data_IF_421499441620
#
_entry.id   IF_421499441620
#
_cell.length_a   1.000
_cell.length_b   1.000
_cell.length_c   1.000
_cell.angle_alpha   90.00
_cell.angle_beta   90.00
_cell.angle_gamma   90.00
#
_symmetry.space_group_name_H-M   'P 1'
#
loop_
_entity.id
_entity.type
_entity.pdbx_description
1 polymer ?
#
# COMPACT_ATOMS: atom_id res chain seq x y z
N UNK A 1 29.82 -33.35 42.13
CA UNK A 1 29.86 -33.83 40.74
C UNK A 1 28.82 -33.11 39.88
N UNK A 2 29.27 -32.59 38.40
CA UNK A 2 28.52 -32.69 36.98
C UNK A 2 27.43 -30.98 36.87
N UNK A 3 27.77 -30.21 36.30
CA UNK A 3 27.24 -29.39 35.88
C UNK A 3 25.73 -29.85 34.78
N UNK A 4 24.50 -28.62 34.66
CA UNK A 4 24.19 -28.66 33.65
C UNK A 4 24.14 -27.26 33.55
N UNK A 5 24.49 -26.68 32.57
CA UNK A 5 23.94 -25.20 32.07
C UNK A 5 22.78 -25.24 31.12
N UNK A 6 22.11 -23.99 30.64
CA UNK A 6 21.45 -23.25 29.92
C UNK A 6 20.80 -22.41 30.15
N UNK A 7 21.68 -20.95 29.76
CA UNK A 7 20.96 -19.70 29.92
C UNK A 7 21.10 -19.47 28.30
N UNK A 8 19.69 -18.96 27.74
CA UNK A 8 19.51 -18.14 26.93
C UNK A 8 18.02 -17.54 26.35
N UNK A 9 17.80 -16.36 26.32
CA UNK A 9 18.64 -14.98 26.72
C UNK A 9 17.61 -14.22 26.37
N UNK A 10 17.31 -13.32 26.53
CA UNK A 10 16.89 -11.91 26.35
C UNK A 10 17.79 -10.87 25.30
N UNK A 11 17.17 -10.43 24.01
CA UNK A 11 17.72 -9.54 23.38
C UNK A 11 16.45 -8.65 22.50
N UNK A 12 15.65 -7.63 23.35
CA UNK A 12 16.03 -6.39 23.37
C UNK A 12 16.28 -6.15 22.41
N UNK A 13 15.63 -4.86 21.67
CA UNK A 13 15.68 -3.77 20.33
C UNK A 13 17.01 -2.91 20.65
N UNK A 14 17.63 -2.63 19.12
CA UNK A 14 18.78 -1.79 19.46
C UNK A 14 18.98 -1.81 18.09
N UNK A 15 18.91 0.08 17.59
CA UNK A 15 19.71 0.35 16.55
C UNK A 15 20.89 0.97 15.98
N UNK A 16 21.34 0.99 14.92
CA UNK A 16 22.66 1.67 14.30
C UNK A 16 23.99 0.90 14.56
N UNK A 17 24.53 0.42 13.44
CA UNK A 17 25.87 0.52 12.80
C UNK A 17 26.11 0.56 11.27
N UNK A 18 26.37 1.72 11.59
CA UNK A 18 27.42 2.40 10.01
C UNK A 18 28.59 1.38 9.95
N UNK A 19 28.47 0.83 8.58
CA UNK A 19 29.58 -0.10 8.21
C UNK A 19 30.44 -1.65 8.64
N UNK A 20 29.93 -2.32 7.60
CA UNK A 20 31.18 -3.25 7.24
C UNK A 20 30.34 -4.08 6.00
N UNK A 21 30.95 -4.50 5.51
CA UNK A 21 30.89 -5.38 4.09
C UNK A 21 30.47 -6.22 4.37
N UNK A 22 29.63 -7.37 4.47
CA UNK A 22 28.88 -8.90 4.02
C UNK A 22 27.89 -8.97 3.29
N UNK A 23 28.02 -9.40 2.19
CA UNK A 23 27.09 -9.65 1.06
C UNK A 23 25.72 -10.18 1.42
N UNK A 24 25.19 -10.06 2.69
CA UNK A 24 24.01 -10.36 3.30
C UNK A 24 22.49 -9.83 3.01
N UNK A 25 22.20 -10.35 1.55
CA UNK A 25 20.89 -9.69 0.64
C UNK A 25 19.90 -9.43 2.07
N UNK A 26 19.75 -8.38 2.62
CA UNK A 26 18.07 -8.67 3.25
C UNK A 26 17.63 -9.70 2.64
N UNK A 27 16.65 -10.22 3.00
CA UNK A 27 15.91 -10.75 3.02
C UNK A 27 14.79 -10.34 1.59
N UNK A 28 14.58 -10.36 0.73
CA UNK A 28 13.11 -9.69 -0.14
C UNK A 28 12.23 -9.24 0.57
N UNK A 29 11.55 -7.89 0.53
CA UNK A 29 10.27 -7.63 1.09
C UNK A 29 9.10 -8.69 0.71
N UNK A 30 8.06 -9.15 1.36
CA UNK A 30 7.14 -10.04 0.52
C UNK A 30 6.27 -8.86 -0.12
N UNK A 31 5.49 -9.76 -0.82
CA UNK A 31 3.98 -9.16 -1.42
C UNK A 31 3.53 -7.96 -0.88
N UNK A 32 3.04 -8.68 0.43
CA UNK A 32 1.95 -7.84 1.44
C UNK A 32 2.79 -6.83 1.92
N UNK A 33 4.01 -7.09 2.07
CA UNK A 33 5.28 -5.45 2.82
C UNK A 33 4.96 -4.51 1.78
N UNK A 34 5.32 -5.18 0.47
CA UNK A 34 5.99 -4.55 -0.61
C UNK A 34 4.34 -3.58 -1.02
N UNK A 35 3.05 -4.11 -1.61
CA UNK A 35 1.39 -3.31 -1.58
C UNK A 35 1.60 -2.41 -0.08
N UNK A 36 1.46 -2.58 1.13
CA UNK A 36 1.50 -2.00 1.91
C UNK A 36 2.58 -0.95 1.93
N UNK A 37 3.62 -0.77 2.20
CA UNK A 37 4.73 0.27 1.68
C UNK A 37 3.76 1.36 0.33
N UNK A 38 3.56 0.73 -0.55
CA UNK A 38 3.00 1.62 -1.65
C UNK A 38 1.85 2.04 -1.22
N UNK A 39 1.05 1.70 -0.60
CA UNK A 39 -0.31 1.79 -0.01
C UNK A 39 -0.13 3.24 0.79
N UNK A 40 0.77 3.10 1.85
CA UNK A 40 0.82 3.97 2.92
C UNK A 40 1.52 5.29 2.52
N UNK A 41 2.59 4.90 1.31
CA UNK A 41 2.89 6.00 1.36
C UNK A 41 2.14 7.18 -0.29
N UNK A 42 1.58 6.28 -0.14
CA UNK A 42 0.39 7.07 -1.17
C UNK A 42 -0.69 7.96 -0.04
N UNK A 43 -1.24 7.33 0.54
CA UNK A 43 -2.01 7.88 1.84
C UNK A 43 -1.01 8.88 2.37
N UNK A 44 0.44 8.60 2.94
CA UNK A 44 0.97 10.12 3.75
C UNK A 44 0.52 11.00 2.59
N UNK A 45 1.05 10.96 1.37
CA UNK A 45 0.68 11.92 0.34
C UNK A 45 -0.03 12.66 -0.09
N UNK A 46 -0.96 11.30 0.09
CA UNK A 46 -2.67 12.35 -0.02
C UNK A 46 -2.56 13.34 1.26
N UNK A 47 -2.53 13.37 2.46
CA UNK A 47 -2.61 14.00 3.73
C UNK A 47 -1.70 15.10 3.28
N UNK A 48 -0.55 15.06 2.65
CA UNK A 48 0.72 16.15 2.35
C UNK A 48 -0.19 17.09 1.38
N UNK A 49 -0.59 16.51 0.30
CA UNK A 49 -1.26 17.15 -0.66
C UNK A 49 -2.93 17.90 -0.08
N UNK A 50 -3.28 17.80 0.84
CA UNK A 50 -4.37 18.60 1.19
C UNK A 50 -4.48 19.98 1.44
N UNK A 51 -5.35 20.41 0.07
CA UNK A 51 -5.26 21.86 0.32
C UNK A 51 -4.40 22.28 -1.09
N UNK A 52 -3.55 20.98 -1.45
CA UNK A 52 -3.35 21.48 -3.02
C UNK A 52 -4.34 21.37 -4.72
N UNK A 53 -3.26 21.50 -5.43
CA UNK A 53 -3.81 22.05 -6.68
C UNK A 53 -4.90 20.41 -7.21
N UNK A 54 -5.38 20.53 -8.07
CA UNK A 54 -6.11 19.58 -7.94
C UNK A 54 -5.23 18.31 -9.11
N UNK A 55 -4.34 19.14 -10.27
CA UNK A 55 -3.53 18.31 -10.42
C UNK A 55 -2.53 17.33 -9.77
N UNK A 56 -2.27 18.05 -8.58
CA UNK A 56 -1.23 17.18 -7.99
C UNK A 56 -1.89 16.39 -6.94
N UNK A 57 -2.97 16.25 -6.39
CA UNK A 57 -3.55 15.32 -6.34
C UNK A 57 -3.96 14.16 -7.21
N UNK A 58 -4.45 14.49 -8.48
CA UNK A 58 -4.84 13.76 -9.36
C UNK A 58 -3.76 12.87 -9.66
N UNK A 59 -2.12 13.73 -9.86
CA UNK A 59 -0.95 12.78 -10.45
C UNK A 59 -0.55 12.15 -9.18
N UNK A 60 -0.48 12.46 -7.71
CA UNK A 60 -0.56 11.25 -6.87
C UNK A 60 -1.21 10.03 -7.32
N UNK A 61 -2.22 10.31 -7.11
CA UNK A 61 -3.59 9.14 -7.60
C UNK A 61 -2.72 7.83 -8.73
N UNK A 62 -2.60 8.48 -10.19
CA UNK A 62 -1.94 8.36 -10.95
C UNK A 62 -0.54 7.54 -10.85
N UNK A 63 0.06 8.19 -10.05
CA UNK A 63 1.43 7.36 -9.67
C UNK A 63 1.49 6.22 -8.42
N UNK A 64 0.83 6.02 -7.91
CA UNK A 64 0.28 4.89 -6.78
C UNK A 64 -0.28 4.10 -7.88
N UNK A 65 -1.48 4.18 -8.55
CA UNK A 65 -1.89 3.32 -9.99
C UNK A 65 -1.10 2.85 -10.81
N UNK A 66 0.26 3.47 -11.33
CA UNK A 66 0.73 2.89 -11.89
C UNK A 66 2.20 1.80 -10.74
N UNK A 67 2.06 2.47 -9.83
CA UNK A 67 3.19 1.66 -9.06
C UNK A 67 2.27 0.22 -9.09
N UNK A 68 1.27 0.36 -8.28
CA UNK A 68 0.39 -0.96 -7.77
C UNK A 68 -0.23 -1.77 -8.74
N UNK A 69 -0.09 -1.49 -10.25
CA UNK A 69 -0.11 -2.23 -11.33
C UNK A 69 1.05 -3.09 -11.67
N UNK A 70 2.29 -2.71 -11.02
CA UNK A 70 3.74 -3.60 -11.42
C UNK A 70 3.59 -4.52 -10.03
N UNK A 71 3.08 -4.47 -8.85
CA UNK A 71 3.17 -5.38 -7.88
C UNK A 71 2.49 -6.80 -7.84
N UNK A 72 3.08 -7.13 -7.16
CA UNK A 72 2.30 -8.54 -6.88
C UNK A 72 1.19 -8.66 -6.27
N UNK A 73 -0.31 -8.80 -6.35
CA UNK A 73 -0.76 -8.83 -4.98
C UNK A 73 -0.61 -9.40 -3.93
N UNK A 74 -0.98 -9.56 -2.22
CA UNK A 74 -1.33 -10.56 -1.65
C UNK A 74 -2.03 -11.82 -1.97
N UNK A 75 -1.48 -12.83 -1.22
CA UNK A 75 -2.59 -14.01 -1.06
C UNK A 75 -3.66 -13.96 -0.41
N UNK A 76 -3.36 -12.73 0.64
CA UNK A 76 -4.32 -12.27 1.80
C UNK A 76 -4.85 -11.45 1.43
N UNK A 77 -5.01 -10.96 -0.07
CA UNK A 77 -6.08 -10.28 -0.39
C UNK A 77 -7.14 -10.60 -1.52
N UNK A 78 -8.27 -10.83 -0.92
CA UNK A 78 -9.56 -11.04 -1.58
C UNK A 78 -9.71 -11.35 -3.21
N UNK A 79 -10.36 -12.38 -3.46
CA UNK A 79 -10.41 -11.94 -4.86
C UNK A 79 -11.25 -10.85 -5.62
N UNK A 80 -12.43 -10.24 -4.30
CA UNK A 80 -12.75 -8.91 -4.95
C UNK A 80 -12.04 -7.90 -4.59
N UNK A 81 -11.13 -8.45 -3.62
CA UNK A 81 -10.44 -6.50 -3.06
C UNK A 81 -9.47 -6.88 -4.32
N UNK A 82 -8.89 -7.55 -4.89
CA UNK A 82 -8.24 -7.91 -5.79
C UNK A 82 -8.43 -7.04 -7.37
N UNK A 83 -9.75 -7.73 -7.76
CA UNK A 83 -10.69 -6.57 -8.51
C UNK A 83 -11.24 -5.64 -8.43
N UNK A 84 -11.33 -4.86 -7.24
CA UNK A 84 -11.51 -3.56 -6.24
C UNK A 84 -10.58 -2.89 -7.15
N UNK A 85 -9.10 -3.14 -6.73
CA UNK A 85 -7.52 -2.51 -6.74
C UNK A 85 -7.40 -2.49 -8.32
N UNK A 86 -8.05 -3.27 -9.51
CA UNK A 86 -7.99 -3.37 -10.78
C UNK A 86 -8.68 -2.07 -11.08
N UNK A 87 -10.17 -2.64 -11.06
CA UNK A 87 -10.97 -1.12 -11.08
C UNK A 87 -10.62 0.17 -10.70
N UNK A 88 -10.00 0.33 -9.55
CA UNK A 88 -9.64 1.64 -9.03
C UNK A 88 -8.54 2.53 -10.10
N UNK A 89 -7.36 1.23 -10.39
CA UNK A 89 -6.55 1.46 -11.22
C UNK A 89 -6.86 1.90 -12.76
N UNK A 90 -7.67 1.06 -13.53
CA UNK A 90 -8.61 1.41 -14.55
C UNK A 90 -9.43 2.75 -14.57
N UNK A 91 -9.69 2.83 -13.76
CA UNK A 91 -10.89 4.59 -13.48
C UNK A 91 -9.48 5.68 -13.45
N UNK A 92 -8.52 5.48 -12.73
CA UNK A 92 -7.60 6.23 -12.31
C UNK A 92 -6.60 6.76 -13.78
N UNK A 93 -6.60 5.84 -14.30
CA UNK A 93 -5.76 5.57 -15.65
C UNK A 93 -6.35 6.03 -16.70
N UNK A 94 -7.53 6.38 -16.88
CA UNK A 94 -8.79 7.45 -17.80
C UNK A 94 -9.07 8.30 -17.33
N UNK A 95 -8.78 9.20 -16.17
CA UNK A 95 -8.76 10.49 -15.92
C UNK A 95 -7.88 11.72 -16.30
N UNK A 96 -8.55 12.60 -16.96
CA UNK A 96 -7.38 13.61 -17.23
C UNK A 96 -6.06 14.29 -16.25
N UNK A 97 -5.25 14.58 -16.65
CA UNK A 97 -4.22 14.99 -15.55
C UNK A 97 -4.68 16.51 -15.00
N UNK A 98 -5.91 16.82 -15.18
CA UNK A 98 -5.93 18.61 -15.18
C UNK A 98 -7.53 18.25 -14.84
N UNK A 99 -8.01 17.30 -14.71
CA UNK A 99 -9.33 16.17 -14.00
C UNK A 99 -9.21 17.16 -12.37
N UNK A 100 -10.34 18.15 -12.02
CA UNK A 100 -11.26 18.76 -10.98
C UNK A 100 -11.18 17.19 -9.92
N UNK A 101 -11.38 17.79 -9.41
CA UNK A 101 -11.39 16.01 -7.84
C UNK A 101 -13.02 15.96 -7.90
N UNK A 102 -13.73 16.77 -8.43
CA UNK A 102 -15.29 16.40 -8.32
C UNK A 102 -15.95 15.18 -9.83
N UNK A 103 -14.41 15.52 -10.73
CA UNK A 103 -14.64 15.09 -11.85
C UNK A 103 -14.06 13.37 -11.45
N UNK A 104 -12.99 13.20 -10.45
CA UNK A 104 -12.30 11.88 -10.36
C UNK A 104 -14.03 11.79 -9.00
N UNK A 105 -14.39 12.43 -8.27
CA UNK A 105 -15.59 11.43 -7.65
C UNK A 105 -16.29 11.16 -8.58
N UNK A 106 -17.19 11.47 -9.37
CA UNK A 106 -18.32 11.02 -10.56
C UNK A 106 -18.10 10.23 -11.23
N UNK A 107 -16.36 9.64 -11.27
CA UNK A 107 -16.04 8.06 -11.59
C UNK A 107 -16.69 7.42 -11.50
N UNK A 108 -17.48 6.87 -9.87
CA UNK A 108 -17.99 6.23 -9.31
C UNK A 108 -19.15 5.96 -10.02
N UNK A 109 -19.91 7.06 -10.36
CA UNK A 109 -21.43 7.01 -10.83
C UNK A 109 -21.48 5.58 -11.67
N UNK A 110 -20.90 5.23 -12.28
CA UNK A 110 -21.07 4.94 -13.65
C UNK A 110 -20.82 3.55 -13.66
N UNK A 111 -20.31 3.15 -12.22
CA UNK A 111 -20.03 1.53 -11.59
C UNK A 111 -20.97 1.10 -11.21
N UNK A 112 -21.00 -0.35 -11.90
CA UNK A 112 -21.93 -1.43 -11.13
C UNK A 112 -22.22 -1.76 -10.22
N UNK A 113 -23.12 -1.99 -9.22
CA UNK A 113 -23.19 -2.72 -7.43
C UNK A 113 -21.43 -3.34 -7.39
N UNK A 114 -21.62 -4.24 -8.14
CA UNK A 114 -20.41 -5.05 -8.07
C UNK A 114 -19.47 -4.62 -8.35
N UNK A 115 -18.65 -3.65 -8.81
CA UNK A 115 -17.65 -3.21 -8.82
C UNK A 115 -17.71 -2.04 -7.84
N UNK A 116 -18.94 -1.66 -7.25
CA UNK A 116 -18.57 -0.73 -5.81
C UNK A 116 -18.29 -1.23 -4.85
N UNK A 117 -19.27 -2.98 -4.74
CA UNK A 117 -18.67 -3.81 -3.78
C UNK A 117 -17.03 -4.19 -3.54
N UNK A 118 -16.69 -4.64 -5.02
CA UNK A 118 -15.28 -4.89 -4.84
C UNK A 118 -13.97 -3.45 -4.79
N UNK A 119 -14.84 -2.59 -4.96
CA UNK A 119 -14.14 -1.13 -4.53
C UNK A 119 -14.14 -1.03 -3.24
N UNK A 120 -15.30 -1.37 -2.31
CA UNK A 120 -15.21 -1.31 -1.15
C UNK A 120 -14.25 -2.58 -0.11
N UNK A 121 -15.01 -3.39 -1.07
CA UNK A 121 -13.44 -5.03 -0.37
C UNK A 121 -11.65 -4.34 -0.38
N UNK A 122 -11.61 -3.90 -1.46
CA UNK A 122 -10.21 -3.37 -1.92
C UNK A 122 -9.95 -2.18 -0.81
N UNK A 123 -10.61 -1.26 -0.29
CA UNK A 123 -10.30 -0.12 0.59
C UNK A 123 -10.78 -0.47 2.05
N UNK A 124 -11.52 -1.76 2.51
CA UNK A 124 -11.12 -2.45 3.87
C UNK A 124 -10.33 -3.37 3.91
N UNK A 125 -9.37 -3.85 3.07
CA UNK A 125 -8.09 -4.53 3.16
C UNK A 125 -7.20 -3.44 3.22
N UNK A 126 -6.81 -2.66 2.51
CA UNK A 126 -5.52 -2.34 2.11
C UNK A 126 -5.88 -1.03 3.54
N UNK A 127 -6.81 -0.16 4.18
CA UNK A 127 -7.05 0.39 5.19
C UNK A 127 -6.69 -1.28 6.57
N UNK A 128 -7.45 -1.96 6.26
CA UNK A 128 -7.46 -2.66 7.63
C UNK A 128 -6.05 -3.78 7.81
N UNK A 129 -5.06 -4.03 6.57
CA UNK A 129 -3.82 -4.63 6.93
C UNK A 129 -3.01 -3.66 6.69
N UNK A 130 -2.70 -2.56 5.85
CA UNK A 130 -1.51 -1.24 5.75
C UNK A 130 -1.44 -0.21 6.76
N UNK A 131 -2.49 0.20 7.41
CA UNK A 131 -2.65 1.61 8.16
C UNK A 131 -2.89 0.75 9.44
N UNK A 132 -3.44 -0.22 10.02
CA UNK A 132 -3.68 -0.58 11.23
C UNK A 132 -2.68 -1.12 12.09
N UNK A 133 -1.18 -0.61 11.36
CA UNK A 133 -0.07 -1.37 11.92
C UNK A 133 0.69 -0.06 11.96
N UNK A 134 0.42 1.06 13.35
CA UNK A 134 1.28 1.49 13.54
C UNK A 134 1.99 0.61 14.75
N UNK A 135 3.49 0.79 14.12
CA UNK A 135 4.27 -0.01 15.51
C UNK A 135 4.16 0.92 16.77
#
# INVERSE_FOLDING_TARGET
MRFVRLAAALVIAGAFVVGCGNDDKEPEASPEEKFCSAFRDYYERSEKNAGEADSVIVASMKSFADEASELTLPDSMSADAKAGLKTWIALIADVPDDASQAEVAALGQDLSRKQVDQLDEYYLYANAKCLSATP
#
